data_IF_554229266202
#
_entry.id   IF_554229266202
#
_cell.length_a   1.000
_cell.length_b   1.000
_cell.length_c   1.000
_cell.angle_alpha   90.00
_cell.angle_beta   90.00
_cell.angle_gamma   90.00
#
_symmetry.space_group_name_H-M   'P 1'
#
loop_
_entity.id
_entity.type
_entity.pdbx_description
1 polymer ?
#
# COMPACT_ATOMS: atom_id res chain seq x y z
N UNK A 1 -7.01 0.48 22.96
CA UNK A 1 -6.70 1.46 22.44
C UNK A 1 -5.65 1.07 21.92
N UNK A 2 -4.60 0.28 22.17
CA UNK A 2 -3.05 -0.26 22.42
C UNK A 2 -3.30 -1.61 21.35
N UNK A 3 -4.23 -2.27 21.04
CA UNK A 3 -4.04 -3.33 20.48
C UNK A 3 -4.75 -3.21 18.91
N UNK A 4 -5.72 -1.87 19.10
CA UNK A 4 -6.10 -1.41 17.54
C UNK A 4 -5.30 -0.86 16.59
N UNK A 5 -4.05 -0.23 17.54
CA UNK A 5 -2.65 0.61 16.71
C UNK A 5 -2.08 0.06 16.19
N UNK A 6 -1.68 -1.63 17.24
CA UNK A 6 -0.62 -2.74 16.79
C UNK A 6 -1.07 -3.42 15.81
N UNK A 7 -2.40 -4.08 15.50
CA UNK A 7 -3.03 -4.09 14.36
C UNK A 7 -3.28 -3.57 13.12
N UNK A 8 -3.50 -2.21 12.90
CA UNK A 8 -3.58 -1.70 11.76
C UNK A 8 -2.06 -1.01 11.34
N UNK A 9 -1.01 -1.11 12.40
CA UNK A 9 0.53 -1.21 12.32
C UNK A 9 1.07 -2.14 11.51
N UNK A 10 0.35 -3.26 11.80
CA UNK A 10 0.46 -4.96 11.16
C UNK A 10 0.10 -4.59 10.16
N UNK A 11 -0.97 -4.84 9.23
CA UNK A 11 -1.72 -3.88 8.30
C UNK A 11 -0.20 -3.47 7.27
N UNK A 12 -0.38 -2.26 7.82
CA UNK A 12 1.05 -1.53 7.10
C UNK A 12 2.33 -2.09 6.71
N UNK A 13 2.93 -3.05 7.77
CA UNK A 13 3.85 -3.51 7.54
C UNK A 13 4.23 -4.90 6.16
N UNK A 14 2.65 -5.53 6.31
CA UNK A 14 2.48 -6.28 5.73
C UNK A 14 2.09 -5.61 4.20
N UNK A 15 1.72 -4.54 3.99
CA UNK A 15 1.42 -4.15 2.32
C UNK A 15 2.61 -3.83 2.16
N UNK A 16 3.36 -3.22 2.97
CA UNK A 16 4.88 -3.15 2.62
C UNK A 16 5.58 -3.90 2.28
N UNK A 17 5.13 -5.30 2.75
CA UNK A 17 6.10 -6.44 2.29
C UNK A 17 5.90 -6.95 0.94
N UNK A 18 4.06 -6.70 1.25
CA UNK A 18 3.47 -7.32 -0.25
C UNK A 18 3.43 -6.63 -1.38
N UNK A 19 4.38 -5.17 -1.44
CA UNK A 19 5.05 -3.89 -2.23
C UNK A 19 6.40 -4.67 -2.45
N UNK A 20 7.18 -5.25 -2.17
CA UNK A 20 8.34 -5.50 -2.07
C UNK A 20 8.29 -7.58 -2.76
N UNK A 21 7.78 -8.37 -2.15
CA UNK A 21 7.47 -9.62 -2.57
C UNK A 21 6.70 -9.56 -3.89
N UNK A 22 5.78 -8.67 -4.50
CA UNK A 22 4.76 -8.88 -5.22
C UNK A 22 3.76 -9.66 -5.63
N UNK A 23 3.83 -10.25 -4.17
CA UNK A 23 3.01 -11.51 -3.77
C UNK A 23 1.31 -11.54 -4.28
N UNK A 24 0.90 -12.13 -5.36
CA UNK A 24 -0.42 -11.88 -5.43
C UNK A 24 -1.30 -12.35 -3.84
N UNK A 25 -1.56 -13.30 -3.43
CA UNK A 25 -2.49 -13.58 -2.75
C UNK A 25 -2.10 -12.93 -0.95
N UNK A 26 -1.02 -12.77 -0.45
CA UNK A 26 -0.69 -12.02 0.09
C UNK A 26 -1.37 -10.38 0.23
N UNK A 27 -0.51 -9.87 -1.02
CA UNK A 27 -1.71 -7.89 -1.51
C UNK A 27 -2.83 -8.60 -1.25
N UNK A 28 -3.57 -9.01 -2.27
CA UNK A 28 -5.06 -9.39 -2.13
C UNK A 28 -5.99 -9.49 -0.79
N UNK A 29 -5.11 -10.30 -0.21
CA UNK A 29 -5.73 -10.18 1.15
C UNK A 29 -5.82 -9.18 2.10
N UNK A 30 -5.24 -7.61 2.05
CA UNK A 30 -5.06 -6.66 2.60
C UNK A 30 -6.11 -5.66 2.49
N UNK A 31 -6.96 -6.34 1.56
CA UNK A 31 -7.96 -5.47 0.86
C UNK A 31 -9.73 -5.71 1.23
N UNK A 32 -9.95 -5.03 1.28
CA UNK A 32 -11.37 -5.12 1.26
C UNK A 32 -12.16 -6.31 0.69
N UNK A 33 -11.97 -6.06 -0.59
CA UNK A 33 -12.19 -7.22 -1.69
C UNK A 33 -12.95 -6.81 -2.38
N UNK A 34 -13.65 -5.65 -2.75
CA UNK A 34 -14.90 -4.56 -3.15
C UNK A 34 -14.53 -4.01 -4.52
N UNK A 35 -15.42 -4.07 -5.21
CA UNK A 35 -15.75 -2.77 -6.41
C UNK A 35 -15.04 -1.16 -6.06
N UNK A 36 -15.33 -1.32 -4.62
CA UNK A 36 -14.65 0.05 -3.73
C UNK A 36 -13.45 0.40 -3.23
N UNK A 37 -12.34 -0.32 -3.34
CA UNK A 37 -11.27 -0.69 -3.36
C UNK A 37 -10.47 0.70 -4.51
N UNK A 38 -9.96 1.38 -3.97
CA UNK A 38 -9.23 2.11 -4.22
C UNK A 38 -7.87 2.95 -4.17
N UNK A 39 -6.87 2.85 -5.75
CA UNK A 39 -5.82 3.74 -5.56
C UNK A 39 -5.48 4.48 -6.28
N UNK A 40 -4.86 6.29 -5.91
CA UNK A 40 -4.85 6.53 -6.46
C UNK A 40 -2.99 6.64 -6.69
N UNK A 41 -2.27 6.58 -7.46
CA UNK A 41 -1.06 7.27 -8.45
C UNK A 41 -1.07 8.51 -8.38
N UNK A 42 0.22 9.15 -8.86
CA UNK A 42 0.25 10.36 -9.49
C UNK A 42 -0.79 10.95 -10.47
N UNK A 43 -0.94 9.78 -11.47
CA UNK A 43 -1.55 10.56 -12.92
C UNK A 43 -2.56 9.29 -13.12
N UNK A 44 -2.65 8.33 -11.97
CA UNK A 44 -3.35 7.39 -12.32
C UNK A 44 -4.81 6.71 -10.93
N UNK A 45 -6.10 6.16 -11.42
CA UNK A 45 -7.01 5.93 -10.28
C UNK A 45 -7.28 4.25 -10.75
N UNK A 46 -6.87 3.71 -10.31
CA UNK A 46 -7.12 2.10 -10.55
C UNK A 46 -7.97 1.96 -8.95
N UNK A 47 -9.09 1.32 -9.66
CA UNK A 47 -10.73 1.04 -9.18
C UNK A 47 -10.71 -0.51 -8.96
N UNK A 48 -11.11 -1.50 -8.30
CA UNK A 48 -11.04 -2.22 -7.58
C UNK A 48 -9.56 -3.68 -7.75
N UNK A 49 -9.71 -3.90 -6.73
CA UNK A 49 -8.31 -5.14 -6.45
C UNK A 49 -7.81 -5.54 -7.27
N UNK A 50 -8.51 -5.92 -8.56
CA UNK A 50 -8.18 -6.59 -9.44
C UNK A 50 -6.95 -5.88 -10.32
N UNK A 51 -7.93 -4.39 -10.69
CA UNK A 51 -6.77 -3.44 -11.53
C UNK A 51 -5.67 -3.24 -10.80
N UNK A 52 -6.12 -3.05 -9.62
CA UNK A 52 -4.59 -2.30 -8.27
C UNK A 52 -3.75 -3.90 -8.71
N UNK A 53 -4.27 -4.55 -8.60
CA UNK A 53 -2.64 -5.77 -8.63
C UNK A 53 -2.32 -5.76 -10.11
N UNK A 54 -3.15 -5.91 -11.34
CA UNK A 54 -3.08 -6.26 -12.46
C UNK A 54 -2.03 -4.91 -12.84
N UNK A 55 -2.88 -3.77 -12.90
CA UNK A 55 -2.28 -2.48 -13.56
C UNK A 55 -0.97 -2.02 -13.01
N UNK A 56 -1.22 -2.06 -11.79
CA UNK A 56 -0.10 -0.97 -10.90
C UNK A 56 0.86 -2.15 -10.13
N UNK A 57 0.86 -3.12 -9.72
CA UNK A 57 1.70 -4.28 -9.10
C UNK A 57 2.35 -4.52 -10.43
N UNK A 58 1.55 -5.22 -11.01
CA UNK A 58 2.10 -5.98 -12.39
C UNK A 58 2.79 -5.49 -13.32
N UNK A 59 1.98 -4.11 -13.86
CA UNK A 59 1.47 -3.05 -15.03
C UNK A 59 2.88 -2.06 -15.13
N UNK A 60 2.92 -1.54 -13.49
CA UNK A 60 4.13 -0.63 -13.33
C UNK A 60 4.82 -0.57 -12.42
N UNK A 61 5.03 -1.52 -11.51
CA UNK A 61 6.22 -1.94 -10.47
C UNK A 61 6.94 -3.01 -11.23
N UNK A 62 6.14 -4.36 -11.38
CA UNK A 62 7.15 -5.41 -11.70
C UNK A 62 7.30 -5.43 -12.99
N UNK A 63 6.44 -4.86 -13.82
CA UNK A 63 7.45 -4.29 -15.39
C UNK A 63 8.53 -3.87 -15.63
N UNK A 64 8.96 -2.72 -14.22
CA UNK A 64 9.59 -1.36 -14.43
C UNK A 64 11.02 -2.03 -13.77
N UNK A 65 10.62 -2.72 -13.15
CA UNK A 65 11.82 -3.03 -11.34
C UNK A 65 12.21 -4.23 -11.57
N UNK A 66 13.23 -5.02 -11.14
CA UNK A 66 13.44 -6.11 -10.82
C UNK A 66 13.31 -6.44 -9.03
N UNK A 67 13.61 -5.36 -9.22
CA UNK A 67 13.37 -5.17 -7.12
C UNK A 67 13.28 -3.90 -6.77
N UNK A 68 12.34 -3.77 -5.85
CA UNK A 68 11.58 -3.03 -4.94
C UNK A 68 11.64 -2.62 -4.01
N UNK A 69 11.78 -1.84 -2.74
CA UNK A 69 11.49 -1.60 -1.19
C UNK A 69 10.78 -0.26 -0.97
N UNK A 70 9.94 -0.75 -0.71
CA UNK A 70 9.17 0.67 -0.28
C UNK A 70 9.69 0.68 1.41
N UNK A 71 10.16 1.55 1.57
CA UNK A 71 10.11 1.89 3.41
C UNK A 71 9.04 3.16 4.15
N UNK A 72 8.89 3.10 4.69
CA UNK A 72 8.33 4.19 5.73
C UNK A 72 9.85 4.72 6.34
N UNK A 73 9.50 6.19 6.49
CA UNK A 73 11.01 7.22 6.75
C UNK A 73 10.38 6.91 8.54
N UNK A 74 9.13 6.91 9.00
CA UNK A 74 8.88 7.31 10.21
C UNK A 74 7.72 6.18 10.63
N UNK A 75 7.31 5.83 11.71
CA UNK A 75 6.20 4.96 12.20
C UNK A 75 5.38 5.81 11.57
N UNK A 76 4.07 5.26 11.01
CA UNK A 76 2.76 5.60 10.48
C UNK A 76 1.90 6.11 11.46
N UNK A 77 1.91 7.44 11.12
CA UNK A 77 0.85 8.04 12.07
C UNK A 77 -0.62 8.07 11.89
N UNK A 78 -1.47 6.96 12.73
CA UNK A 78 -2.52 6.46 12.47
C UNK A 78 -3.89 7.45 13.55
N UNK A 79 -4.52 7.72 12.91
CA UNK A 79 -5.97 8.58 13.43
C UNK A 79 -7.09 7.53 12.86
N UNK A 80 -7.65 6.93 14.52
CA UNK A 80 -9.04 6.32 14.02
C UNK A 80 -10.15 7.48 14.32
N UNK A 81 -10.93 7.52 12.84
CA UNK A 81 -12.47 8.25 13.02
C UNK A 81 -13.32 7.62 13.60
N UNK A 82 -13.54 6.39 13.71
CA UNK A 82 -14.34 5.63 14.42
C UNK A 82 -13.73 4.27 15.26
N UNK A 83 -14.89 3.34 15.66
CA UNK A 83 -14.04 2.05 16.21
C UNK A 83 -13.86 1.42 14.59
N UNK A 84 -14.30 1.24 13.48
CA UNK A 84 -14.66 0.82 12.31
C UNK A 84 -13.48 1.69 11.42
N UNK A 85 -13.25 2.82 11.50
CA UNK A 85 -12.43 3.36 10.03
C UNK A 85 -11.43 4.10 10.63
N UNK A 86 -10.13 3.97 10.05
CA UNK A 86 -8.77 4.19 10.01
C UNK A 86 -8.05 5.08 9.24
N UNK A 87 -7.85 6.33 8.89
CA UNK A 87 -6.65 7.16 8.65
C UNK A 87 -5.56 6.59 8.89
N UNK A 88 -4.51 6.09 8.12
CA UNK A 88 -2.92 6.18 8.49
C UNK A 88 -2.31 6.78 7.47
N UNK A 89 -1.15 7.84 7.70
CA UNK A 89 0.14 8.60 6.97
C UNK A 89 1.62 8.19 7.36
N UNK A 90 2.43 8.40 6.39
CA UNK A 90 3.17 7.85 6.37
C UNK A 90 4.13 8.43 5.34
N UNK A 91 5.13 9.17 5.61
CA UNK A 91 6.45 9.60 4.78
C UNK A 91 6.96 7.96 4.22
N UNK A 92 7.27 8.14 3.02
CA UNK A 92 7.84 6.86 2.35
C UNK A 92 9.08 7.56 1.42
N UNK A 93 9.77 6.89 1.44
CA UNK A 93 10.87 6.32 -0.09
C UNK A 93 10.95 5.20 -0.52
N UNK A 94 11.36 5.14 -2.01
CA UNK A 94 11.61 3.65 -2.63
C UNK A 94 12.81 3.10 -3.15
N UNK A 95 13.58 2.05 -2.65
CA UNK A 95 14.82 2.10 -3.69
C UNK A 95 14.69 1.05 -4.45
N UNK A 96 14.76 1.04 -5.27
CA UNK A 96 14.61 0.30 -6.82
C UNK A 96 15.90 -0.59 -7.89
N UNK A 97 15.56 -1.32 -8.39
CA UNK A 97 16.54 -2.08 -9.71
C UNK A 97 15.69 -1.56 -10.71
N UNK A 98 16.11 -0.61 -11.45
CA UNK A 98 15.46 -1.04 -12.77
C UNK A 98 15.38 -1.78 -13.69
N UNK A 99 14.81 -2.68 -14.29
CA UNK A 99 14.74 -3.64 -15.23
C UNK A 99 15.43 -3.75 -16.40
N UNK A 100 15.44 -1.85 -16.97
CA UNK A 100 15.91 -1.93 -18.19
C UNK A 100 17.43 -2.66 -18.76
N UNK A 101 17.98 -1.70 -17.51
CA UNK A 101 20.11 -1.91 -17.24
C UNK A 101 20.17 -1.54 -16.11
N UNK A 102 19.22 -1.92 -14.99
CA UNK A 102 19.86 -2.25 -13.80
C UNK A 102 20.35 -0.95 -13.32
N UNK A 103 20.19 -0.26 -13.43
CA UNK A 103 20.37 1.01 -12.66
C UNK A 103 19.60 1.26 -11.33
N UNK A 104 19.62 1.82 -10.41
CA UNK A 104 19.48 2.17 -9.29
C UNK A 104 18.23 3.37 -9.30
N UNK A 105 16.91 3.41 -8.79
CA UNK A 105 15.78 4.31 -8.72
C UNK A 105 15.48 4.56 -7.52
N UNK A 106 14.75 5.80 -7.27
CA UNK A 106 14.04 6.03 -6.26
C UNK A 106 13.07 7.19 -6.37
N UNK A 107 12.05 7.02 -5.44
CA UNK A 107 11.31 8.21 -5.55
C UNK A 107 11.10 8.08 -3.72
N UNK A 108 10.43 9.77 -3.03
CA UNK A 108 9.99 9.70 -1.70
C UNK A 108 9.12 10.44 -2.11
N UNK A 109 7.92 10.24 -0.99
CA UNK A 109 6.76 11.03 -1.02
C UNK A 109 6.07 10.79 0.25
N UNK A 110 4.31 11.12 0.61
CA UNK A 110 3.23 10.97 1.66
C UNK A 110 2.81 9.81 1.03
N UNK A 111 2.18 8.94 1.95
CA UNK A 111 0.93 7.67 1.33
C UNK A 111 0.06 8.02 2.65
N UNK A 112 -1.50 8.33 2.37
CA UNK A 112 -2.44 8.28 3.05
C UNK A 112 -2.97 6.67 2.76
N UNK A 113 -3.33 5.90 3.61
CA UNK A 113 -4.39 5.13 3.34
C UNK A 113 -5.77 5.03 4.46
N UNK A 114 -6.94 4.69 4.05
CA UNK A 114 -7.95 4.41 4.76
C UNK A 114 -8.24 3.03 5.06
N UNK A 115 -8.69 2.87 6.18
CA UNK A 115 -9.09 1.56 6.60
C UNK A 115 -9.91 0.91 6.99
N UNK A 116 -10.81 0.36 6.95
CA UNK A 116 -11.54 -0.40 7.76
C UNK A 116 -11.61 -1.62 8.20
N UNK A 117 -12.23 -2.00 9.29
CA UNK A 117 -12.72 -2.84 10.20
C UNK A 117 -13.85 -3.70 9.40
N UNK A 118 -13.35 -4.88 8.93
CA UNK A 118 -14.70 -5.69 8.57
C UNK A 118 -14.22 -6.95 9.04
N UNK A 119 -15.31 -7.40 9.71
CA UNK A 119 -15.80 -9.06 10.62
C UNK A 119 -14.64 -8.75 11.51
N UNK A 120 -13.96 -8.24 12.20
CA UNK A 120 -12.75 -8.05 13.31
C UNK A 120 -11.50 -7.79 12.20
N UNK A 121 -11.48 -7.54 11.10
CA UNK A 121 -10.15 -7.03 10.44
C UNK A 121 -9.88 -5.99 9.84
N UNK A 122 -8.71 -5.59 10.09
CA UNK A 122 -8.46 -4.20 9.50
C UNK A 122 -7.97 -4.32 8.27
N UNK A 123 -8.32 -3.74 7.27
CA UNK A 123 -8.47 -3.84 5.67
C UNK A 123 -8.13 -2.65 5.29
N UNK A 124 -7.06 -2.85 3.95
CA UNK A 124 -7.51 -1.32 3.09
C UNK A 124 -8.43 -1.34 2.94
N UNK A 125 -8.92 -0.09 2.00
CA UNK A 125 -9.94 0.11 1.08
C UNK A 125 -10.13 1.22 0.01
N UNK A 126 -8.56 2.39 0.27
CA UNK A 126 -8.25 3.46 -0.05
C UNK A 126 -6.51 3.50 0.06
N UNK A 127 -5.99 3.42 -1.12
CA UNK A 127 -4.43 4.61 -0.75
C UNK A 127 -4.51 5.40 -2.05
N UNK A 128 -4.13 6.73 -1.36
CA UNK A 128 -3.72 7.56 -2.47
C UNK A 128 -1.83 7.70 -1.81
N UNK A 129 -1.14 7.93 -2.69
CA UNK A 129 0.07 8.46 -2.64
C UNK A 129 0.78 9.95 -3.65
N UNK A 130 2.02 10.27 -3.23
CA UNK A 130 2.11 11.50 -4.21
C UNK A 130 3.36 11.48 -3.59
N UNK A 131 3.97 12.30 -4.56
CA UNK A 131 5.68 12.95 -4.74
C UNK A 131 5.82 13.91 -4.85
#
# INVERSE_FOLDING_TARGET
>A
MGTTIQEINSVVNRYIHAIHTQNEAEFKSLWCGADTDTMISVTNVYQGIEKIYTDFIIGAIQKAYTDIKLIADEPPEIHLLDNQTAIVIFKYHTECIKREDGSTFGISGMETQVMKCIDGQWKLCHIHYSM
#
